data_IF_430124717425
#
_entry.id   IF_430124717425
#
_cell.length_a   1.000
_cell.length_b   1.000
_cell.length_c   1.000
_cell.angle_alpha   90.00
_cell.angle_beta   90.00
_cell.angle_gamma   90.00
#
_symmetry.space_group_name_H-M   'P 1'
#
loop_
_entity.id
_entity.type
_entity.pdbx_description
1 polymer ?
#
# COMPACT_ATOMS: atom_id res chain seq x y z
N UNK A 1 7.44 9.67 5.00
CA UNK A 1 8.72 10.18 4.40
C UNK A 1 7.91 9.39 2.76
N UNK A 2 7.38 7.97 2.50
CA UNK A 2 7.06 7.60 1.38
C UNK A 2 6.23 8.01 0.37
N UNK A 3 5.27 9.01 0.92
CA UNK A 3 4.49 9.79 -0.39
C UNK A 3 4.55 11.35 -0.56
N UNK A 4 6.21 11.51 0.28
CA UNK A 4 6.70 12.89 -0.38
C UNK A 4 7.71 12.64 -1.87
N UNK A 5 8.10 11.31 -1.61
CA UNK A 5 8.82 11.47 -2.99
C UNK A 5 8.10 11.45 -4.19
N UNK A 6 6.81 11.18 -4.88
CA UNK A 6 6.06 11.42 -5.23
C UNK A 6 5.60 12.42 -5.47
N UNK A 7 5.18 13.01 -4.61
CA UNK A 7 4.80 14.70 -4.40
C UNK A 7 5.95 15.21 -4.92
N UNK A 8 7.28 15.25 -4.51
CA UNK A 8 8.06 16.08 -4.99
C UNK A 8 8.81 15.57 -6.46
N UNK A 9 8.39 14.59 -6.96
CA UNK A 9 8.18 13.91 -8.33
C UNK A 9 7.19 15.05 -9.54
N UNK A 10 6.12 14.78 -8.99
CA UNK A 10 4.56 15.48 -9.72
C UNK A 10 5.47 17.07 -9.35
N UNK A 11 5.78 17.48 -8.63
CA UNK A 11 6.59 19.04 -8.80
C UNK A 11 7.57 19.37 -9.36
N UNK A 12 8.07 18.30 -9.61
CA UNK A 12 9.69 19.44 -10.46
C UNK A 12 9.25 18.23 -11.90
N UNK A 13 8.55 17.15 -12.10
CA UNK A 13 8.57 16.77 -13.81
C UNK A 13 6.75 16.49 -14.03
N UNK A 14 6.45 16.80 -15.10
CA UNK A 14 5.44 15.79 -15.76
C UNK A 14 5.66 14.39 -16.54
N UNK A 15 7.05 13.31 -16.00
CA UNK A 15 7.25 12.69 -16.61
C UNK A 15 6.41 11.57 -15.10
N UNK A 16 6.47 12.08 -13.49
CA UNK A 16 6.06 11.36 -12.49
C UNK A 16 4.71 12.23 -12.19
N UNK A 17 3.36 12.01 -13.32
CA UNK A 17 2.18 12.90 -12.50
C UNK A 17 1.22 11.74 -11.80
N UNK A 18 1.12 11.76 -10.60
CA UNK A 18 0.35 11.44 -9.88
C UNK A 18 -0.83 12.67 -9.81
N UNK A 19 -1.83 12.37 -10.52
CA UNK A 19 -2.71 13.07 -9.12
C UNK A 19 -3.31 12.75 -7.94
N UNK A 20 -4.36 13.66 -7.69
CA UNK A 20 -4.40 13.52 -5.89
C UNK A 20 -5.31 12.49 -5.52
N UNK A 21 -5.95 11.50 -6.58
CA UNK A 21 -6.77 10.29 -6.44
C UNK A 21 -5.22 9.31 -6.45
N UNK A 22 -4.31 9.32 -7.06
CA UNK A 22 -2.91 8.64 -6.78
C UNK A 22 -2.75 8.67 -5.40
N UNK A 23 -2.35 9.88 -5.13
CA UNK A 23 -1.92 9.79 -3.04
C UNK A 23 -3.11 9.84 -2.14
N UNK A 24 -4.83 9.62 -2.81
CA UNK A 24 -5.47 9.59 -2.10
C UNK A 24 -5.91 7.41 -1.95
N UNK A 25 -5.38 7.16 -2.74
CA UNK A 25 -5.50 5.57 -3.39
C UNK A 25 -4.40 5.09 -2.54
N UNK A 26 -3.06 5.72 -2.63
CA UNK A 26 -1.98 5.25 -1.81
C UNK A 26 -2.05 5.50 -0.37
N UNK A 27 -2.10 6.32 0.04
CA UNK A 27 -2.57 6.33 1.46
C UNK A 27 -3.88 5.98 2.07
N UNK A 28 -4.69 5.80 1.31
CA UNK A 28 -5.95 4.40 1.90
C UNK A 28 -4.97 3.27 1.82
N UNK A 29 -4.27 2.48 1.02
CA UNK A 29 -3.82 1.18 0.77
C UNK A 29 -2.57 0.99 2.00
N UNK A 30 -2.19 2.38 2.16
CA UNK A 30 -1.13 2.52 3.88
C UNK A 30 -1.85 2.17 4.87
N UNK A 31 -2.76 2.66 4.62
CA UNK A 31 -3.76 3.25 6.09
C UNK A 31 -4.32 1.45 6.70
N UNK A 32 -5.21 0.48 5.06
CA UNK A 32 -5.31 -0.44 5.27
C UNK A 32 -4.28 -1.63 5.84
N UNK A 33 -3.17 -1.06 5.50
CA UNK A 33 -2.01 -2.28 5.46
C UNK A 33 -1.32 -2.38 7.09
N UNK A 34 -1.42 -1.12 7.45
CA UNK A 34 -1.12 -1.18 8.59
C UNK A 34 -2.30 -1.57 9.55
N UNK A 35 -3.99 -1.25 9.25
CA UNK A 35 -4.74 -1.33 9.96
C UNK A 35 -4.56 -2.76 10.23
N UNK A 36 -4.13 -3.87 8.90
CA UNK A 36 -4.21 -5.22 9.18
C UNK A 36 -2.82 -6.16 9.73
N UNK A 37 -1.85 -5.43 9.70
CA UNK A 37 -0.99 -5.55 10.65
C UNK A 37 -1.25 -5.29 12.55
N UNK A 38 -1.96 -4.44 12.48
CA UNK A 38 -2.16 -4.41 14.06
C UNK A 38 -3.20 -5.27 14.32
N UNK A 39 -4.01 -5.30 13.65
CA UNK A 39 -5.19 -6.26 13.71
C UNK A 39 -4.07 -7.77 13.64
N UNK A 40 -3.58 -7.98 12.85
CA UNK A 40 -3.19 -9.56 12.80
C UNK A 40 -2.23 -9.55 14.15
N UNK A 41 -1.42 -8.58 14.83
CA UNK A 41 -0.81 -8.52 15.44
C UNK A 41 -1.64 -9.01 17.14
N UNK A 42 -2.72 -7.77 17.02
CA UNK A 42 -3.53 -7.82 18.06
C UNK A 42 -4.99 -9.10 18.57
N UNK A 43 -5.25 -9.69 17.49
CA UNK A 43 -5.95 -10.48 17.09
C UNK A 43 -5.62 -12.24 17.59
N UNK A 44 -4.46 -12.25 16.70
CA UNK A 44 -4.16 -13.48 16.13
C UNK A 44 -2.93 -14.21 17.29
N UNK A 45 -3.76 -15.26 17.55
CA UNK A 45 -2.64 -15.82 18.90
C UNK A 45 -1.62 -16.34 18.89
N UNK A 46 -1.25 -17.12 17.99
CA UNK A 46 0.05 -17.47 17.56
C UNK A 46 0.81 -16.31 16.40
N UNK A 47 2.40 -16.31 17.43
CA UNK A 47 3.04 -16.01 16.13
C UNK A 47 3.23 -16.55 14.79
N UNK A 48 3.06 -17.84 14.58
CA UNK A 48 2.85 -18.62 12.80
C UNK A 48 1.75 -17.74 12.48
N UNK A 49 0.27 -17.68 13.22
CA UNK A 49 -0.77 -17.22 12.36
C UNK A 49 -0.83 -15.57 11.91
N UNK A 50 -0.35 -14.80 13.06
CA UNK A 50 0.13 -13.29 13.05
C UNK A 50 1.49 -12.78 11.92
N UNK A 51 2.20 -14.04 11.72
CA UNK A 51 2.96 -13.75 10.21
C UNK A 51 2.30 -14.18 8.88
N UNK A 52 1.16 -14.99 9.28
CA UNK A 52 0.73 -15.73 7.77
C UNK A 52 -0.50 -14.24 7.52
N UNK A 53 -0.94 -13.49 8.37
CA UNK A 53 -1.95 -12.85 8.32
C UNK A 53 -0.96 -11.18 8.01
N UNK A 54 -0.01 -11.07 8.85
CA UNK A 54 0.98 -10.05 8.28
C UNK A 54 1.51 -10.23 6.91
N UNK A 55 1.62 -11.33 6.08
CA UNK A 55 2.29 -11.68 4.92
C UNK A 55 1.14 -11.95 3.91
N UNK A 56 -0.09 -12.16 4.02
CA UNK A 56 -1.39 -11.96 3.82
C UNK A 56 -1.94 -10.47 2.75
N UNK A 57 -1.38 -9.80 4.17
CA UNK A 57 -1.86 -8.21 4.33
C UNK A 57 -1.23 -7.41 3.18
N UNK A 58 0.30 -7.99 2.88
CA UNK A 58 1.29 -7.16 2.38
C UNK A 58 1.25 -7.80 0.89
N UNK A 59 0.92 -9.00 0.56
CA UNK A 59 0.65 -9.40 -0.66
C UNK A 59 -0.40 -9.00 -1.31
N UNK A 60 -1.82 -8.62 -0.44
CA UNK A 60 -2.92 -8.06 -1.59
C UNK A 60 -2.39 -6.21 -1.74
N UNK A 61 -1.79 -5.49 -0.12
CA UNK A 61 -1.68 -4.83 -0.80
C UNK A 61 -0.58 -4.30 -2.01
N UNK A 62 0.66 -5.52 -2.04
CA UNK A 62 1.20 -5.44 -3.03
C UNK A 62 0.61 -5.62 -4.71
N UNK A 63 -0.41 -6.76 -4.83
CA UNK A 63 -1.18 -6.94 -5.82
C UNK A 63 -2.32 -5.92 -6.33
N UNK A 64 -2.74 -5.45 -5.27
CA UNK A 64 -3.82 -4.29 -5.82
C UNK A 64 -2.57 -3.15 -6.15
N UNK A 65 -1.61 -2.76 -5.49
CA UNK A 65 -0.89 -1.74 -6.11
C UNK A 65 -0.23 -1.76 -7.20
N UNK A 66 0.49 -3.22 -7.80
CA UNK A 66 0.59 -3.70 -9.27
C UNK A 66 -0.96 -3.54 -9.77
N UNK A 67 -1.89 -3.35 -9.71
CA UNK A 67 -2.70 -3.76 -10.60
C UNK A 67 -2.85 -2.02 -11.04
N UNK A 68 -3.05 -1.29 -9.46
CA UNK A 68 -3.25 0.09 -9.91
C UNK A 68 -2.22 1.01 -11.02
N UNK A 69 -0.95 0.50 -10.58
CA UNK A 69 0.53 1.25 -11.09
C UNK A 69 0.70 0.86 -12.16
N UNK A 70 0.26 -0.31 -12.55
CA UNK A 70 0.93 -1.36 -13.90
C UNK A 70 -0.03 -1.40 -14.99
N UNK A 71 -1.27 -1.91 -14.26
CA UNK A 71 -2.25 -2.23 -15.06
C UNK A 71 -2.16 -3.93 -15.21
N UNK A 72 -1.82 -4.92 -14.45
CA UNK A 72 -0.97 -6.50 -14.89
C UNK A 72 -2.56 -6.72 -15.10
N UNK A 73 -3.93 -6.50 -14.70
CA UNK A 73 -5.38 -7.57 -15.27
C UNK A 73 -5.94 -6.68 -16.37
N UNK A 74 -5.33 -5.97 -16.96
CA UNK A 74 -5.87 -5.53 -18.43
C UNK A 74 -5.62 -6.41 -19.55
#
# INVERSE_FOLDING_TARGET
MLLAFPALGTAMSAEVNWGAEDFAAMALMLGLLCAAIEAALHFLATPMWRIAGIGLGVLMFLTLWAHLAVGVFN
#
